data_IF_356232194306
#
_entry.id   IF_356232194306
#
_cell.length_a   1.000
_cell.length_b   1.000
_cell.length_c   1.000
_cell.angle_alpha   90.00
_cell.angle_beta   90.00
_cell.angle_gamma   90.00
#
_symmetry.space_group_name_H-M   'P 1'
#
loop_
_entity.id
_entity.type
_entity.pdbx_description
1 polymer ?
#
# COMPACT_ATOMS: atom_id res chain seq x y z
N UNK A 1 23.66 -75.95 2.14
CA UNK A 1 24.42 -77.11 2.60
C UNK A 1 25.66 -76.92 3.21
N UNK A 2 25.90 -77.39 4.00
CA UNK A 2 27.37 -77.31 5.03
C UNK A 2 27.34 -78.17 6.17
N UNK A 3 27.49 -79.29 6.18
CA UNK A 3 27.99 -79.95 7.46
C UNK A 3 29.06 -80.22 7.81
N UNK A 4 29.47 -80.45 9.15
CA UNK A 4 31.11 -80.03 9.74
C UNK A 4 30.99 -79.31 10.76
N UNK A 5 30.93 -80.13 11.88
CA UNK A 5 31.76 -81.11 12.45
C UNK A 5 31.09 -81.36 13.88
N UNK A 6 30.67 -81.88 14.61
CA UNK A 6 30.66 -82.02 15.81
C UNK A 6 31.76 -82.83 16.14
N UNK A 7 32.51 -82.07 16.92
CA UNK A 7 34.07 -82.62 17.47
C UNK A 7 32.99 -82.75 19.09
N UNK A 8 33.75 -84.23 18.99
CA UNK A 8 34.16 -85.09 20.58
C UNK A 8 34.99 -84.14 21.31
N UNK A 9 34.30 -83.41 22.23
CA UNK A 9 35.16 -82.60 23.72
C UNK A 9 34.99 -83.47 24.78
N UNK A 10 36.14 -84.70 24.97
CA UNK A 10 36.07 -85.25 26.45
C UNK A 10 35.76 -84.70 27.69
N UNK A 11 35.47 -85.12 28.47
CA UNK A 11 34.81 -84.44 29.92
C UNK A 11 36.58 -84.43 30.90
N UNK A 12 37.44 -84.24 30.24
CA UNK A 12 38.89 -84.60 31.30
C UNK A 12 39.31 -83.14 31.85
N UNK A 13 39.05 -81.93 31.33
CA UNK A 13 38.89 -80.41 31.74
C UNK A 13 38.10 -80.03 32.06
N UNK A 14 37.28 -80.59 33.48
CA UNK A 14 36.35 -80.00 34.26
C UNK A 14 37.46 -79.24 35.05
N UNK A 15 37.69 -78.28 35.12
CA UNK A 15 37.64 -77.42 36.43
C UNK A 15 37.18 -77.33 37.95
N UNK A 16 37.74 -77.83 38.86
CA UNK A 16 37.43 -77.97 40.05
C UNK A 16 36.61 -77.06 40.38
N UNK A 17 35.84 -78.00 40.95
CA UNK A 17 34.70 -76.68 41.64
C UNK A 17 35.04 -75.85 42.64
N UNK A 18 34.51 -74.39 42.94
CA UNK A 18 35.32 -73.39 44.14
C UNK A 18 35.01 -74.41 45.59
N UNK A 19 33.98 -75.07 45.89
CA UNK A 19 33.99 -75.88 47.03
C UNK A 19 35.21 -77.34 46.73
N UNK A 20 35.14 -77.60 45.55
CA UNK A 20 36.38 -78.53 45.62
C UNK A 20 37.56 -77.96 46.18
N UNK A 21 37.78 -76.58 45.63
CA UNK A 21 39.11 -76.24 45.54
C UNK A 21 39.26 -75.60 47.38
N UNK A 22 38.38 -75.12 47.85
CA UNK A 22 37.86 -75.42 49.37
C UNK A 22 38.20 -76.21 50.19
N UNK A 23 37.68 -77.65 49.92
CA UNK A 23 37.69 -78.73 50.71
C UNK A 23 39.64 -78.87 51.12
N UNK A 24 40.36 -78.84 49.86
CA UNK A 24 41.56 -79.02 49.58
C UNK A 24 42.42 -78.46 50.58
N UNK A 25 42.10 -77.19 50.44
CA UNK A 25 42.52 -75.58 51.42
C UNK A 25 42.48 -76.25 52.99
N UNK A 26 41.46 -76.34 53.06
CA UNK A 26 40.75 -76.66 54.57
C UNK A 26 41.71 -78.40 55.01
N UNK A 27 41.23 -79.15 54.33
CA UNK A 27 42.25 -80.37 54.84
C UNK A 27 44.14 -80.44 54.91
N UNK A 28 44.56 -79.46 53.94
CA UNK A 28 45.58 -78.80 54.19
C UNK A 28 46.22 -77.71 55.32
N UNK A 29 44.93 -77.47 56.30
CA UNK A 29 45.34 -76.35 56.94
C UNK A 29 45.73 -74.93 56.75
N UNK A 30 45.69 -74.45 55.54
CA UNK A 30 45.58 -73.66 55.02
C UNK A 30 44.68 -72.54 55.07
N UNK A 31 43.66 -72.78 56.27
CA UNK A 31 42.17 -71.49 56.63
C UNK A 31 43.03 -69.88 56.05
N UNK A 32 43.64 -69.28 56.84
CA UNK A 32 43.99 -68.27 56.40
C UNK A 32 44.11 -67.72 55.05
N UNK A 33 44.60 -68.51 54.21
CA UNK A 33 45.04 -68.08 52.49
C UNK A 33 43.66 -68.30 51.90
N UNK A 34 42.51 -69.58 52.47
CA UNK A 34 41.51 -69.70 51.75
C UNK A 34 40.50 -68.34 52.07
N UNK A 35 40.52 -67.86 53.29
CA UNK A 35 40.58 -66.62 53.86
C UNK A 35 40.57 -65.45 52.55
N UNK A 36 41.57 -65.26 52.20
CA UNK A 36 42.15 -64.40 51.42
C UNK A 36 41.70 -64.56 49.90
N UNK A 37 41.82 -65.67 49.94
CA UNK A 37 41.21 -66.26 48.36
C UNK A 37 39.56 -65.63 48.04
N UNK A 38 38.76 -66.30 49.02
CA UNK A 38 37.19 -65.73 49.59
C UNK A 38 36.86 -64.29 49.52
N UNK A 39 37.90 -63.45 50.02
CA UNK A 39 37.91 -62.26 50.11
C UNK A 39 38.21 -61.51 48.32
N UNK A 40 39.60 -62.71 47.83
CA UNK A 40 40.05 -61.65 45.92
C UNK A 40 38.53 -62.15 45.79
N UNK A 41 37.79 -62.96 45.45
CA UNK A 41 36.89 -63.52 44.30
C UNK A 41 35.44 -62.43 44.81
N UNK A 42 35.58 -62.56 46.75
CA UNK A 42 34.59 -61.35 46.30
C UNK A 42 34.75 -60.00 45.85
N UNK A 43 35.81 -59.49 46.23
CA UNK A 43 36.59 -57.95 45.19
C UNK A 43 36.19 -58.28 43.51
N UNK A 44 36.76 -59.58 42.95
CA UNK A 44 36.55 -59.27 42.15
C UNK A 44 34.98 -59.83 41.31
N UNK A 45 34.18 -59.91 41.92
CA UNK A 45 32.69 -60.37 41.60
C UNK A 45 32.23 -59.15 41.62
N UNK A 46 32.54 -58.69 42.73
CA UNK A 46 31.78 -56.81 42.72
C UNK A 46 32.69 -56.36 41.77
N UNK A 47 33.81 -56.33 41.37
CA UNK A 47 34.53 -55.34 40.39
C UNK A 47 33.94 -55.67 39.02
N UNK A 48 33.69 -57.00 38.78
CA UNK A 48 33.30 -58.03 37.48
C UNK A 48 31.56 -57.04 37.61
N UNK A 49 30.92 -56.56 38.44
CA UNK A 49 29.10 -56.52 38.55
C UNK A 49 29.31 -54.86 38.12
N UNK A 50 30.17 -54.00 38.67
CA UNK A 50 30.70 -52.29 38.84
C UNK A 50 31.01 -52.49 36.86
N UNK A 51 31.67 -53.07 36.50
CA UNK A 51 32.17 -52.77 35.09
C UNK A 51 31.14 -53.28 34.04
N UNK A 52 29.70 -54.45 34.53
CA UNK A 52 29.17 -54.91 33.89
C UNK A 52 27.95 -53.46 34.24
N UNK A 53 27.47 -52.83 34.66
CA UNK A 53 26.88 -51.99 35.65
C UNK A 53 27.55 -50.61 34.57
N UNK A 54 28.74 -50.57 34.73
CA UNK A 54 29.44 -49.08 33.39
C UNK A 54 29.46 -49.24 32.17
N UNK A 55 29.57 -50.26 31.84
CA UNK A 55 28.94 -50.84 30.27
C UNK A 55 27.81 -50.43 30.42
N UNK A 56 26.68 -50.97 30.70
CA UNK A 56 25.30 -50.79 30.75
C UNK A 56 24.78 -49.17 30.61
N UNK A 57 25.51 -48.25 31.29
CA UNK A 57 25.10 -46.88 31.82
C UNK A 57 25.97 -46.28 30.11
N UNK A 58 27.68 -46.65 29.91
CA UNK A 58 27.74 -46.37 28.32
C UNK A 58 27.16 -46.30 27.30
N UNK A 59 26.18 -47.70 26.91
CA UNK A 59 25.37 -48.05 26.56
C UNK A 59 24.57 -47.09 26.32
N UNK A 60 23.61 -46.70 27.39
CA UNK A 60 22.52 -45.47 27.59
C UNK A 60 23.05 -44.40 27.13
N UNK A 61 24.23 -43.72 27.33
CA UNK A 61 24.82 -42.57 27.21
C UNK A 61 24.89 -42.44 25.84
N UNK A 62 25.52 -43.46 24.56
CA UNK A 62 25.44 -43.69 23.56
C UNK A 62 23.68 -43.51 23.07
N UNK A 63 23.33 -44.14 23.20
CA UNK A 63 21.51 -44.10 22.49
C UNK A 63 21.18 -42.80 22.50
N UNK A 64 21.29 -42.43 24.39
CA UNK A 64 20.73 -40.82 24.46
C UNK A 64 21.62 -39.51 23.52
N UNK A 65 22.41 -40.18 23.12
CA UNK A 65 23.77 -38.51 22.21
C UNK A 65 23.40 -39.18 21.03
N UNK A 66 22.70 -40.28 20.27
CA UNK A 66 22.03 -40.35 18.74
C UNK A 66 20.77 -39.91 18.58
N UNK A 67 20.01 -39.83 20.18
CA UNK A 67 18.81 -39.48 19.81
C UNK A 67 19.10 -37.28 20.26
N UNK A 68 19.70 -37.24 20.94
CA UNK A 68 20.21 -35.95 21.04
C UNK A 68 20.43 -35.30 19.46
N UNK A 69 21.30 -35.98 18.49
CA UNK A 69 21.78 -35.66 17.62
C UNK A 69 20.70 -35.51 16.70
N UNK A 70 19.81 -36.68 16.33
CA UNK A 70 18.28 -36.86 15.72
C UNK A 70 17.87 -35.22 15.75
N UNK A 71 17.27 -35.26 17.39
CA UNK A 71 16.40 -34.11 17.42
C UNK A 71 16.91 -32.76 17.00
N UNK A 72 18.96 -32.28 16.84
CA UNK A 72 19.09 -31.66 16.24
C UNK A 72 18.87 -30.91 14.87
N UNK A 73 19.53 -32.48 14.42
CA UNK A 73 18.89 -32.02 12.94
C UNK A 73 17.52 -31.90 12.53
N UNK A 74 16.39 -33.27 13.65
CA UNK A 74 15.34 -31.81 13.40
C UNK A 74 14.93 -30.73 13.81
N UNK A 75 15.31 -30.05 14.22
CA UNK A 75 15.36 -29.05 14.88
C UNK A 75 15.80 -27.45 13.97
N UNK A 76 17.11 -28.20 13.13
CA UNK A 76 17.94 -27.34 11.85
C UNK A 76 17.42 -27.61 10.86
N UNK A 77 16.37 -28.51 10.52
CA UNK A 77 15.35 -28.66 9.33
C UNK A 77 14.44 -28.01 9.18
N UNK A 78 13.75 -28.20 10.81
CA UNK A 78 12.63 -26.84 11.03
C UNK A 78 12.98 -25.58 10.95
N UNK A 79 13.93 -25.10 11.74
CA UNK A 79 14.66 -23.88 11.57
C UNK A 79 14.61 -23.44 10.43
N UNK A 80 15.10 -24.34 9.42
CA UNK A 80 15.29 -23.85 7.92
C UNK A 80 13.94 -23.50 7.05
N UNK A 81 13.35 -24.94 7.04
CA UNK A 81 12.11 -24.60 6.63
C UNK A 81 11.63 -22.69 7.17
N UNK A 82 11.01 -23.01 8.46
CA UNK A 82 10.89 -21.32 9.42
C UNK A 82 11.45 -19.95 8.38
N UNK A 83 12.94 -20.08 8.40
CA UNK A 83 13.86 -19.17 8.21
C UNK A 83 13.34 -19.02 6.66
N UNK A 84 12.90 -19.80 5.82
CA UNK A 84 12.75 -20.15 3.88
C UNK A 84 11.39 -19.45 3.88
N UNK A 85 9.90 -20.05 4.93
CA UNK A 85 8.83 -19.14 4.90
C UNK A 85 8.65 -17.84 5.38
N UNK A 86 9.57 -17.19 5.93
CA UNK A 86 9.96 -15.69 6.50
C UNK A 86 10.49 -14.95 5.42
N UNK A 87 11.28 -15.63 4.39
CA UNK A 87 12.28 -14.97 3.78
C UNK A 87 10.96 -14.86 2.67
N UNK A 88 10.01 -15.78 2.01
CA UNK A 88 8.54 -15.78 1.47
C UNK A 88 8.10 -14.56 1.12
N UNK A 89 7.68 -15.20 3.08
CA UNK A 89 6.61 -13.80 2.93
C UNK A 89 7.37 -12.71 3.39
N UNK A 90 8.01 -12.13 3.51
CA UNK A 90 9.35 -11.20 3.17
C UNK A 90 8.53 -10.08 1.65
N UNK A 91 9.65 -11.36 1.04
CA UNK A 91 9.04 -11.15 -0.37
C UNK A 91 7.73 -10.56 -0.83
N UNK A 92 6.78 -11.50 -0.20
CA UNK A 92 5.09 -11.15 -0.50
C UNK A 92 4.94 -9.55 0.32
N UNK A 93 5.26 -9.59 1.07
CA UNK A 93 4.76 -8.18 1.67
C UNK A 93 5.54 -6.88 0.40
N UNK A 94 6.63 -7.09 0.55
CA UNK A 94 7.80 -5.74 -0.32
C UNK A 94 6.80 -5.57 -1.76
N UNK A 95 6.20 -6.88 -2.30
CA UNK A 95 5.36 -7.30 -3.53
C UNK A 95 4.12 -6.27 -3.09
N UNK A 96 3.38 -6.46 -2.36
CA UNK A 96 2.30 -5.83 -1.72
C UNK A 96 2.72 -4.22 -1.89
N UNK A 97 3.67 -4.37 -1.02
CA UNK A 97 3.88 -2.63 -0.77
C UNK A 97 4.55 -2.33 -1.91
N UNK A 98 5.01 -2.57 -2.99
CA UNK A 98 5.19 -2.06 -4.35
C UNK A 98 3.92 -2.05 -5.43
N UNK A 99 3.01 -3.19 -5.24
CA UNK A 99 1.90 -2.54 -5.61
C UNK A 99 0.61 -1.45 -4.91
N UNK A 100 0.81 -1.58 -3.47
CA UNK A 100 0.35 -0.27 -2.81
C UNK A 100 0.46 1.43 -3.31
N UNK A 101 1.94 1.35 -3.77
CA UNK A 101 2.43 2.76 -3.77
C UNK A 101 1.77 2.98 -5.21
N UNK A 102 2.01 1.48 -6.34
CA UNK A 102 1.46 1.72 -7.52
C UNK A 102 0.24 2.32 -7.74
N UNK A 103 -1.03 1.91 -6.38
CA UNK A 103 -2.40 1.86 -6.45
C UNK A 103 -2.61 3.73 -6.16
N UNK A 104 -1.62 3.89 -4.95
CA UNK A 104 -1.47 5.17 -4.61
C UNK A 104 -1.09 6.07 -5.19
N UNK A 105 -0.27 6.18 -6.24
CA UNK A 105 0.18 7.03 -7.85
C UNK A 105 -1.19 7.27 -8.91
N UNK A 106 -1.67 5.67 -9.02
CA UNK A 106 -2.90 5.76 -9.92
C UNK A 106 -4.11 6.54 -9.49
N UNK A 107 -4.43 6.45 -8.16
CA UNK A 107 -5.38 7.46 -7.40
C UNK A 107 -5.12 8.93 -7.56
N UNK A 108 -4.05 9.08 -7.58
CA UNK A 108 -3.66 10.74 -7.34
C UNK A 108 -3.79 11.36 -8.86
N UNK A 109 -3.27 10.31 -9.90
CA UNK A 109 -3.52 10.79 -11.35
C UNK A 109 -4.99 10.54 -11.52
N UNK A 110 -6.42 9.54 -10.98
CA UNK A 110 -7.35 9.57 -10.98
C UNK A 110 -7.86 11.04 -10.75
N UNK A 111 -7.62 11.30 -9.66
CA UNK A 111 -7.93 12.55 -8.53
C UNK A 111 -7.60 13.70 -9.40
N UNK A 112 -6.42 13.90 -10.10
CA UNK A 112 -6.30 15.07 -11.10
C UNK A 112 -7.01 14.74 -12.61
N UNK A 113 -7.13 13.95 -12.67
CA UNK A 113 -8.35 13.88 -13.95
C UNK A 113 -9.61 14.33 -13.80
N UNK A 114 -9.92 13.44 -12.50
CA UNK A 114 -11.15 14.08 -11.84
C UNK A 114 -11.62 15.64 -11.44
N UNK A 115 -10.80 16.58 -11.41
CA UNK A 115 -10.32 17.27 -10.75
C UNK A 115 -10.54 18.52 -11.84
N UNK A 116 -9.40 18.40 -13.17
CA UNK A 116 -9.41 18.60 -14.41
C UNK A 116 -11.15 19.04 -14.93
N UNK A 117 -11.53 17.77 -15.10
CA UNK A 117 -12.63 17.29 -15.75
C UNK A 117 -13.93 17.92 -14.96
N UNK A 118 -13.98 18.49 -13.99
CA UNK A 118 -14.70 19.43 -13.14
C UNK A 118 -14.95 20.79 -13.40
N UNK A 119 -13.52 20.86 -13.62
CA UNK A 119 -13.13 22.17 -14.12
C UNK A 119 -13.58 22.53 -15.56
N UNK A 120 -13.31 21.87 -16.47
CA UNK A 120 -14.22 22.09 -17.59
C UNK A 120 -15.22 21.99 -17.44
N UNK A 121 -16.57 21.04 -16.71
CA UNK A 121 -17.44 21.50 -16.45
C UNK A 121 -18.01 22.76 -16.09
N UNK A 122 -17.55 22.98 -15.04
CA UNK A 122 -17.79 24.43 -14.45
C UNK A 122 -17.53 25.91 -15.60
N UNK A 123 -15.85 25.41 -16.21
CA UNK A 123 -16.15 26.17 -17.59
C UNK A 123 -17.50 26.05 -18.41
N UNK A 124 -17.66 25.37 -19.03
CA UNK A 124 -18.79 24.98 -19.96
C UNK A 124 -20.25 25.67 -19.50
N UNK A 125 -19.96 25.17 -17.97
CA UNK A 125 -21.56 25.73 -17.73
C UNK A 125 -21.73 27.35 -17.20
N UNK A 126 -20.72 27.93 -17.17
CA UNK A 126 -20.29 29.42 -17.53
C UNK A 126 -20.37 30.06 -18.35
N UNK A 127 -19.43 29.37 -19.42
CA UNK A 127 -19.94 29.45 -20.74
C UNK A 127 -21.46 29.46 -21.73
N UNK A 128 -22.05 28.64 -21.03
CA UNK A 128 -23.73 28.06 -21.10
C UNK A 128 -24.83 29.18 -20.89
N UNK A 129 -24.27 29.73 -19.30
CA UNK A 129 -24.79 31.42 -18.81
C UNK A 129 -24.81 32.05 -19.55
N UNK A 130 -23.62 32.21 -19.85
CA UNK A 130 -23.22 33.72 -20.61
C UNK A 130 -24.13 33.64 -21.97
N UNK A 131 -24.28 32.77 -22.57
CA UNK A 131 -25.07 32.00 -24.25
C UNK A 131 -26.57 32.68 -24.14
N UNK A 132 -26.72 31.94 -22.75
CA UNK A 132 -27.74 32.41 -22.30
C UNK A 132 -28.10 33.19 -22.03
N UNK A 133 -27.65 34.39 -21.76
CA UNK A 133 -27.71 35.69 -21.11
C UNK A 133 -27.77 36.90 -22.36
N UNK A 134 -26.95 36.45 -23.33
CA UNK A 134 -26.44 37.10 -24.41
C UNK A 134 -27.71 36.76 -24.93
N UNK A 135 -28.11 35.98 -25.45
CA UNK A 135 -29.42 35.57 -26.05
C UNK A 135 -30.69 35.91 -25.53
N UNK A 136 -30.97 36.06 -24.47
CA UNK A 136 -32.57 36.65 -23.92
C UNK A 136 -31.97 38.34 -23.83
N UNK A 137 -30.54 38.98 -23.58
CA UNK A 137 -30.80 40.40 -24.45
C UNK A 137 -30.99 40.51 -25.62
N UNK A 138 -30.55 39.45 -26.59
CA UNK A 138 -31.12 39.82 -28.24
C UNK A 138 -32.19 39.83 -28.46
N UNK A 139 -33.08 38.78 -27.64
CA UNK A 139 -34.68 38.95 -27.60
C UNK A 139 -35.32 39.89 -27.38
N UNK A 140 -34.24 40.82 -25.84
CA UNK A 140 -35.04 41.84 -25.44
C UNK A 140 -34.36 43.08 -26.56
N UNK A 141 -33.69 42.97 -26.72
CA UNK A 141 -33.65 44.52 -28.37
C UNK A 141 -33.98 43.91 -29.80
N UNK A 142 -34.90 42.54 -29.72
CA UNK A 142 -35.66 41.86 -30.98
C UNK A 142 -37.36 42.90 -30.74
N UNK A 143 -37.49 42.76 -29.11
CA UNK A 143 -38.93 42.74 -28.71
C UNK A 143 -39.07 44.32 -29.05
N UNK A 144 -37.88 45.56 -28.55
CA UNK A 144 -37.92 46.55 -28.46
C UNK A 144 -38.35 47.23 -30.09
N UNK A 145 -37.16 46.78 -30.84
CA UNK A 145 -37.42 47.11 -32.59
C UNK A 145 -38.61 46.03 -33.08
N UNK A 146 -39.68 45.64 -32.55
CA UNK A 146 -40.75 45.62 -33.08
C UNK A 146 -41.69 45.92 -32.46
N UNK A 147 -41.59 46.86 -31.61
CA UNK A 147 -42.21 48.18 -30.72
C UNK A 147 -42.20 48.87 -31.58
N UNK A 148 -41.17 49.47 -31.86
CA UNK A 148 -40.59 50.56 -32.47
C UNK A 148 -41.24 50.35 -33.88
N UNK A 149 -41.13 49.61 -34.93
CA UNK A 149 -41.74 49.20 -35.94
C UNK A 149 -43.33 49.70 -35.85
N UNK A 150 -44.15 48.52 -34.65
CA UNK A 150 -45.27 49.24 -34.58
C UNK A 150 -45.57 50.39 -34.49
N UNK A 151 -45.04 51.42 -33.78
CA UNK A 151 -45.14 52.69 -33.65
C UNK A 151 -45.17 53.89 -34.75
N UNK A 152 -43.93 53.03 -35.29
CA UNK A 152 -43.51 53.64 -37.11
C UNK A 152 -44.81 53.47 -37.92
N UNK A 153 -45.03 52.27 -37.82
CA UNK A 153 -46.12 51.95 -38.65
C UNK A 153 -47.69 52.72 -38.22
N UNK A 154 -47.84 52.44 -37.12
CA UNK A 154 -48.94 53.43 -36.56
C UNK A 154 -48.79 55.27 -36.88
N UNK A 155 -47.58 55.72 -36.84
CA UNK A 155 -47.18 57.01 -37.36
C UNK A 155 -47.47 57.04 -38.84
N UNK A 156 -47.18 56.28 -39.62
CA UNK A 156 -47.38 56.53 -41.28
C UNK A 156 -48.88 56.28 -41.38
N UNK A 157 -49.30 55.26 -41.05
CA UNK A 157 -50.96 55.42 -41.35
C UNK A 157 -51.68 56.82 -40.94
N UNK A 158 -51.51 57.12 -39.64
CA UNK A 158 -51.58 58.74 -38.81
C UNK A 158 -51.48 59.83 -40.28
N UNK A 159 -49.81 59.19 -40.48
CA UNK A 159 -49.45 60.41 -42.20
C UNK A 159 -50.23 60.12 -42.92
N UNK A 160 -50.22 58.92 -43.62
CA UNK A 160 -51.65 58.71 -44.89
C UNK A 160 -53.08 59.65 -44.63
N UNK A 161 -53.82 58.93 -43.36
CA UNK A 161 -54.81 59.79 -43.16
C UNK A 161 -54.76 61.24 -43.10
N UNK A 162 -53.55 62.30 -42.47
CA UNK A 162 -53.48 63.45 -42.85
C UNK A 162 -53.28 63.59 -44.09
N UNK A 163 -52.21 63.06 -44.52
CA UNK A 163 -52.60 63.71 -46.28
C UNK A 163 -54.08 63.43 -46.83
N UNK A 164 -54.55 62.30 -46.85
CA UNK A 164 -55.91 62.13 -47.53
C UNK A 164 -56.84 63.36 -46.79
N UNK A 165 -57.01 63.68 -45.09
CA UNK A 165 -58.05 65.09 -45.04
C UNK A 165 -57.08 65.98 -45.89
N UNK A 166 -55.95 66.39 -46.36
CA UNK A 166 -55.20 67.47 -46.92
C UNK A 166 -55.76 67.46 -48.64
N UNK A 167 -55.79 66.19 -49.31
CA UNK A 167 -56.26 66.06 -50.73
C UNK A 167 -57.66 66.38 -50.92
N UNK A 168 -58.15 66.31 -50.20
CA UNK A 168 -59.98 66.70 -50.14
C UNK A 168 -60.11 67.93 -49.80
N UNK A 169 -59.08 68.77 -49.58
CA UNK A 169 -59.02 70.13 -49.55
C UNK A 169 -58.63 71.52 -50.38
N UNK A 170 -58.12 70.94 -51.30
CA UNK A 170 -57.99 71.39 -52.75
C UNK A 170 -57.84 71.12 -54.02
N UNK A 171 -59.35 71.60 -54.67
CA UNK A 171 -59.72 72.27 -55.94
C UNK A 171 -58.56 73.45 -56.10
N UNK A 172 -57.53 73.91 -56.41
CA UNK A 172 -57.36 74.69 -57.49
C UNK A 172 -55.68 74.87 -57.61
N UNK A 173 -54.66 73.86 -58.71
CA UNK A 173 -53.90 74.61 -59.56
C UNK A 173 -54.42 75.82 -59.97
N UNK A 174 -53.21 77.06 -59.91
CA UNK A 174 -52.25 76.81 -60.84
C UNK A 174 -50.62 77.45 -60.82
N UNK A 175 -49.76 76.96 -61.84
CA UNK A 175 -48.49 77.58 -62.31
C UNK A 175 -47.47 77.90 -61.91
N UNK A 176 -46.01 77.88 -62.59
CA UNK A 176 -45.20 78.49 -62.66
C UNK A 176 -43.73 78.30 -62.25
N UNK A 177 -42.95 77.67 -63.33
CA UNK A 177 -41.94 77.59 -63.62
C UNK A 177 -40.18 79.01 -62.71
N UNK A 178 -39.54 78.15 -61.90
CA UNK A 178 -38.56 79.48 -61.43
C UNK A 178 -37.47 78.49 -61.24
N UNK A 179 -36.64 78.23 -62.30
CA UNK A 179 -35.40 77.83 -62.87
C UNK A 179 -34.23 78.50 -61.25
N UNK A 180 -33.66 77.69 -60.95
CA UNK A 180 -32.12 78.60 -60.50
C UNK A 180 -31.19 77.50 -60.08
N UNK A 181 -30.09 77.66 -59.55
CA UNK A 181 -29.01 76.61 -60.18
C UNK A 181 -28.03 75.78 -59.88
N UNK A 182 -27.09 74.53 -60.00
CA UNK A 182 -26.51 73.45 -58.88
C UNK A 182 -25.73 74.27 -58.40
N UNK A 183 -25.50 73.50 -56.86
CA UNK A 183 -24.67 73.76 -55.95
C UNK A 183 -23.07 73.03 -56.14
N UNK A 184 -22.38 73.26 -56.60
CA UNK A 184 -20.47 73.00 -57.21
C UNK A 184 -20.16 71.40 -56.08
N UNK A 185 -20.07 70.73 -57.33
CA UNK A 185 -18.96 70.00 -56.29
C UNK A 185 -17.59 70.31 -55.92
N UNK A 186 -17.49 70.92 -54.56
CA UNK A 186 -15.58 70.45 -53.96
C UNK A 186 -15.73 69.71 -53.66
N UNK A 187 -13.87 69.34 -54.13
CA UNK A 187 -13.30 68.24 -53.95
C UNK A 187 -12.53 68.74 -52.40
N UNK A 188 -12.90 67.21 -51.14
CA UNK A 188 -12.00 67.69 -50.40
C UNK A 188 -11.07 66.54 -50.45
N UNK A 189 -10.28 66.52 -50.76
CA UNK A 189 -9.37 64.95 -50.61
C UNK A 189 -8.86 64.87 -49.03
N UNK A 190 -8.00 63.78 -49.07
CA UNK A 190 -7.69 62.37 -48.58
C UNK A 190 -7.28 63.34 -46.42
N UNK A 191 -7.89 62.67 -45.81
CA UNK A 191 -6.60 62.28 -44.30
C UNK A 191 -6.55 61.16 -43.81
N UNK A 192 -5.62 60.60 -44.18
CA UNK A 192 -4.85 59.89 -43.12
C UNK A 192 -4.44 60.45 -42.26
N UNK A 193 -4.94 59.62 -41.00
CA UNK A 193 -4.03 59.35 -39.43
C UNK A 193 -3.41 58.03 -39.37
N UNK A 194 -2.31 58.38 -39.81
CA UNK A 194 -1.33 57.33 -39.31
C UNK A 194 -1.11 57.85 -37.61
N UNK A 195 -1.24 57.01 -36.71
CA UNK A 195 -0.90 56.76 -35.59
C UNK A 195 0.00 55.63 -35.45
N UNK A 196 1.72 55.91 -35.09
CA UNK A 196 2.39 54.91 -34.89
C UNK A 196 2.87 54.48 -33.35
N UNK A 197 2.94 53.54 -33.10
CA UNK A 197 3.28 53.01 -31.83
C UNK A 197 3.38 50.98 -31.79
N UNK A 198 4.13 50.85 -32.05
CA UNK A 198 5.50 50.36 -31.68
C UNK A 198 5.82 49.73 -30.40
N UNK A 199 6.24 48.26 -30.62
CA UNK A 199 6.83 47.95 -29.41
C UNK A 199 5.42 47.19 -28.36
N UNK A 200 5.24 45.63 -27.84
CA UNK A 200 6.43 44.49 -28.02
C UNK A 200 5.42 43.41 -27.28
N UNK A 201 6.20 42.46 -27.59
CA UNK A 201 5.52 41.18 -27.05
C UNK A 201 5.78 41.49 -25.76
N UNK A 202 4.87 40.62 -25.53
CA UNK A 202 5.54 39.64 -24.27
C UNK A 202 5.34 38.04 -24.17
N UNK A 203 6.23 37.50 -24.27
CA UNK A 203 6.66 36.13 -24.14
C UNK A 203 6.46 36.19 -22.27
N UNK A 204 5.68 35.19 -21.77
CA UNK A 204 5.78 35.47 -20.66
C UNK A 204 6.48 33.92 -19.72
N UNK A 205 7.67 33.83 -20.12
CA UNK A 205 8.10 32.50 -19.21
C UNK A 205 7.58 32.59 -17.71
N UNK A 206 6.78 31.74 -17.41
CA UNK A 206 6.40 31.46 -16.36
C UNK A 206 7.28 30.76 -15.65
N UNK A 207 8.98 30.91 -15.26
CA UNK A 207 9.81 30.50 -14.18
C UNK A 207 8.87 30.76 -12.47
N UNK A 208 8.49 29.14 -12.44
CA UNK A 208 7.59 28.64 -11.40
C UNK A 208 8.69 28.14 -10.44
N UNK A 209 9.97 28.96 -10.18
CA UNK A 209 11.22 28.58 -9.24
C UNK A 209 10.25 28.18 -8.15
N UNK A 210 10.44 26.94 -7.63
CA UNK A 210 10.33 26.33 -6.54
C UNK A 210 10.28 27.53 -4.73
N UNK A 211 9.43 27.76 -3.98
CA UNK A 211 9.31 28.19 -2.78
C UNK A 211 9.71 26.97 -2.03
N UNK A 212 11.02 27.03 -1.82
CA UNK A 212 12.21 26.26 -1.14
C UNK A 212 11.00 26.37 0.57
N UNK A 213 10.35 24.91 0.65
CA UNK A 213 9.97 24.67 1.83
C UNK A 213 10.87 24.18 3.08
N UNK A 214 11.93 24.34 2.67
CA UNK A 214 13.01 23.74 3.95
C UNK A 214 12.77 25.04 4.70
N UNK A 215 12.79 25.06 5.80
CA UNK A 215 12.41 25.54 7.41
C UNK A 215 11.55 26.39 7.46
N UNK A 216 10.42 25.78 7.62
CA UNK A 216 9.32 25.95 9.43
C UNK A 216 9.25 25.14 10.31
N UNK A 217 10.44 25.70 11.33
CA UNK A 217 10.17 25.75 12.80
C UNK A 217 8.89 24.41 12.76
N UNK A 218 9.64 23.37 14.02
CA UNK A 218 9.41 22.97 14.75
C UNK A 218 8.04 24.18 15.54
N UNK A 219 7.10 23.41 15.78
CA UNK A 219 6.12 23.90 17.51
C UNK A 219 5.82 22.43 18.30
N UNK A 220 6.07 22.16 19.17
CA UNK A 220 5.74 20.76 19.55
C UNK A 220 4.59 21.50 21.00
N UNK A 221 3.34 20.73 20.43
CA UNK A 221 2.67 21.02 21.95
C UNK A 221 1.17 20.84 21.86
N UNK A 222 0.17 20.65 21.87
CA UNK A 222 0.01 19.42 22.84
C UNK A 222 -1.63 18.97 22.85
N UNK A 223 -1.76 17.84 23.41
CA UNK A 223 -3.19 17.19 23.88
C UNK A 223 -3.83 16.61 22.99
N UNK A 224 -4.29 15.45 22.35
CA UNK A 224 -5.59 15.24 22.42
C UNK A 224 -5.77 13.52 23.00
N UNK A 225 -5.42 13.42 24.55
CA UNK A 225 -5.45 12.02 24.83
C UNK A 225 -6.81 11.24 24.56
N UNK A 226 -6.67 10.62 23.64
CA UNK A 226 -8.40 9.94 24.00
C UNK A 226 -8.28 8.27 24.78
N UNK A 227 -9.18 8.34 25.89
CA UNK A 227 -9.30 7.25 26.55
C UNK A 227 -9.75 6.12 25.95
N UNK A 228 -9.34 5.15 25.38
CA UNK A 228 -9.94 3.52 24.86
C UNK A 228 -10.59 3.31 25.90
N UNK A 229 -11.55 2.08 26.28
CA UNK A 229 -12.01 1.78 26.91
C UNK A 229 -11.05 0.86 27.56
N UNK A 230 -11.22 0.72 29.12
CA UNK A 230 -10.52 -0.30 29.82
C UNK A 230 -11.21 -1.80 29.68
N UNK A 231 -9.90 -2.68 29.31
CA UNK A 231 -10.47 -3.90 28.97
C UNK A 231 -10.16 -4.45 30.72
N UNK A 232 -11.18 -4.48 31.28
CA UNK A 232 -11.11 -4.90 32.43
C UNK A 232 -11.25 -6.75 32.39
N UNK A 233 -10.71 -7.77 33.28
CA UNK A 233 -10.66 -9.20 33.35
C UNK A 233 -9.44 -9.22 32.61
N UNK A 234 -8.30 -10.33 33.01
CA UNK A 234 -8.74 -11.62 34.02
C UNK A 234 -8.15 -11.48 35.06
N UNK A 235 -8.72 -11.55 36.15
CA UNK A 235 -7.98 -11.96 37.31
C UNK A 235 -8.05 -13.76 37.56
N UNK A 236 -7.22 -13.99 37.56
CA UNK A 236 -7.10 -15.84 37.61
C UNK A 236 -5.48 -16.80 38.35
N UNK A 237 -5.35 -17.28 38.69
CA UNK A 237 -5.20 -18.19 38.78
C UNK A 237 -3.40 -18.30 40.06
N UNK A 238 -3.89 -18.27 41.39
CA UNK A 238 -2.85 -18.41 42.36
C UNK A 238 -2.79 -19.78 42.41
N UNK A 239 -1.89 -20.55 42.78
CA UNK A 239 -1.29 -22.08 43.59
C UNK A 239 -0.68 -22.83 42.61
N UNK A 240 0.35 -23.74 43.19
CA UNK A 240 1.31 -24.41 42.77
C UNK A 240 2.16 -24.66 43.08
N UNK A 241 2.58 -24.25 44.60
CA UNK A 241 3.90 -25.14 45.29
C UNK A 241 3.55 -26.60 45.36
N UNK A 242 4.88 -27.31 44.69
CA UNK A 242 4.29 -29.00 45.24
C UNK A 242 5.44 -29.03 45.93
N UNK A 243 5.47 -29.79 46.89
CA UNK A 243 6.42 -30.54 47.74
C UNK A 243 8.06 -30.35 47.40
#
# INVERSE_FOLDING_TARGET
MTQAQEGLVGPADAEPSWEEVQGLFRSMGCGRLLQRLDHLRGFLEDHRSLLWERRGQERKVVKYRQEVLKYKEQLDEKLHAESQAVEAEQRRLDAERQQLEADRQDLSRLRGSLKKRQQEQDEQATKQRKTQEDLSKAFETLAQKQMELRELSDQNQQLRARLDHLELGSDEEPAAEERLPPPRVEAAGPRTVTAHGRAEEPYVDVDWDEPDLGSFLMNPSANEFVPGPMSMGWAGGARGSIA
#
